data_IF_001544580942
#
_entry.id   IF_001544580942
#
_cell.length_a   1.000
_cell.length_b   1.000
_cell.length_c   1.000
_cell.angle_alpha   90.00
_cell.angle_beta   90.00
_cell.angle_gamma   90.00
#
_symmetry.space_group_name_H-M   'P 1'
#
loop_
_entity.id
_entity.type
_entity.pdbx_description
1 polymer ?
#
# COMPACT_ATOMS: atom_id res chain seq x y z
N UNK A 1 22.39 25.31 40.41
CA UNK A 1 21.02 25.96 40.55
C UNK A 1 20.10 25.42 39.39
N UNK A 2 18.95 24.63 39.42
CA UNK A 2 18.22 24.50 38.45
C UNK A 2 17.10 25.30 38.43
N UNK A 3 17.05 26.66 37.81
CA UNK A 3 16.38 27.53 37.77
C UNK A 3 15.17 26.81 36.68
N UNK A 4 14.32 26.25 36.89
CA UNK A 4 13.03 25.39 35.88
C UNK A 4 12.01 26.03 36.07
N UNK A 5 11.81 26.13 36.45
CA UNK A 5 10.20 26.33 36.79
C UNK A 5 9.46 27.50 37.48
N UNK A 6 9.35 28.57 36.89
CA UNK A 6 8.60 29.78 37.45
C UNK A 6 7.51 30.12 37.85
N UNK A 7 6.21 29.25 37.32
CA UNK A 7 5.08 29.06 38.09
C UNK A 7 4.36 27.68 38.33
N UNK A 8 3.60 28.19 39.25
CA UNK A 8 2.45 26.54 39.95
C UNK A 8 1.90 26.15 38.33
N UNK A 9 1.31 27.44 37.30
CA UNK A 9 0.89 26.80 36.41
C UNK A 9 1.58 26.09 35.47
N UNK A 10 3.11 26.40 34.96
CA UNK A 10 4.17 25.53 34.29
C UNK A 10 3.79 24.19 34.66
N UNK A 11 3.65 23.80 36.20
CA UNK A 11 3.91 22.74 36.76
C UNK A 11 2.43 21.77 36.81
N UNK A 12 1.25 22.40 36.62
CA UNK A 12 0.18 22.33 36.22
C UNK A 12 0.09 21.93 34.50
N UNK A 13 0.54 22.70 33.91
CA UNK A 13 0.79 22.18 32.25
C UNK A 13 0.86 21.14 31.88
N UNK A 14 2.71 21.27 33.07
CA UNK A 14 3.37 19.61 32.38
C UNK A 14 2.66 17.97 33.06
N UNK A 15 1.81 18.55 33.98
CA UNK A 15 1.32 17.25 34.85
C UNK A 15 -0.15 17.15 33.78
N UNK A 16 -0.91 18.47 33.46
CA UNK A 16 -1.97 17.52 32.04
C UNK A 16 -1.59 17.09 31.02
N UNK A 17 -0.41 17.89 30.07
CA UNK A 17 0.35 17.19 29.37
C UNK A 17 0.48 15.45 29.40
N UNK A 18 1.11 15.03 30.75
CA UNK A 18 1.53 13.52 30.98
C UNK A 18 0.28 13.11 31.10
N UNK A 19 -0.57 13.76 31.40
CA UNK A 19 -1.90 12.59 31.96
C UNK A 19 -2.87 12.21 30.59
N UNK A 20 -2.78 13.23 29.36
CA UNK A 20 -3.52 13.31 28.08
C UNK A 20 -2.70 12.59 27.49
N UNK A 21 -1.17 12.28 27.61
CA UNK A 21 -0.61 11.17 27.23
C UNK A 21 -0.20 9.64 27.70
N UNK A 22 -0.88 9.49 28.89
CA UNK A 22 -0.74 8.39 29.24
C UNK A 22 -2.62 7.85 28.87
N UNK A 23 -3.48 8.85 28.58
CA UNK A 23 -4.54 8.09 28.43
C UNK A 23 -4.71 7.73 26.85
N UNK A 24 -3.96 8.41 25.87
CA UNK A 24 -3.63 8.08 24.52
C UNK A 24 -3.01 6.73 24.75
N UNK A 25 -2.20 6.58 25.23
CA UNK A 25 -1.34 5.30 25.58
C UNK A 25 -2.20 4.29 25.81
N UNK A 26 -3.19 4.32 26.69
CA UNK A 26 -4.34 3.55 27.26
C UNK A 26 -5.34 2.99 25.86
N UNK A 27 -5.51 4.43 25.52
CA UNK A 27 -6.80 3.88 24.36
C UNK A 27 -5.83 3.26 23.63
N UNK A 28 -4.73 3.34 23.15
CA UNK A 28 -3.86 2.76 21.78
C UNK A 28 -3.69 1.36 22.50
N UNK A 29 -3.38 0.87 23.41
CA UNK A 29 -2.89 -0.44 24.15
C UNK A 29 -4.60 -1.41 24.22
N UNK A 30 -5.72 -0.41 23.87
CA UNK A 30 -6.42 -0.94 23.98
C UNK A 30 -7.14 -0.90 22.65
N UNK A 31 -6.96 -0.39 21.63
CA UNK A 31 -6.90 -0.97 20.07
C UNK A 31 -5.96 -1.60 19.42
N UNK A 32 -4.69 -1.73 20.24
CA UNK A 32 -3.31 -2.68 19.93
C UNK A 32 -4.02 -3.85 19.38
N UNK A 33 -4.73 -4.90 20.28
CA UNK A 33 -4.86 -6.39 19.61
C UNK A 33 -5.66 -6.77 18.85
N UNK A 34 -6.36 -5.37 18.04
CA UNK A 34 -7.01 -6.06 17.07
C UNK A 34 -6.53 -5.12 15.20
N UNK A 35 -5.58 -4.43 16.05
CA UNK A 35 -4.32 -3.76 15.04
C UNK A 35 -3.40 -5.14 14.75
N UNK A 36 -2.88 -5.96 15.46
CA UNK A 36 -2.27 -6.78 15.45
C UNK A 36 -3.26 -7.86 14.73
N UNK A 37 -4.30 -8.09 15.23
CA UNK A 37 -4.76 -9.38 14.34
C UNK A 37 -4.66 -8.68 12.93
N UNK A 38 -5.33 -7.62 12.36
CA UNK A 38 -5.04 -7.26 11.15
C UNK A 38 -3.90 -7.58 10.31
N UNK A 39 -2.64 -7.33 11.10
CA UNK A 39 -1.51 -7.20 10.59
C UNK A 39 -0.85 -8.32 10.39
N UNK A 40 -1.19 -9.29 11.42
CA UNK A 40 -0.68 -10.90 11.49
C UNK A 40 -1.34 -11.23 10.09
N UNK A 41 -3.01 -11.17 10.01
CA UNK A 41 -3.63 -12.19 9.02
C UNK A 41 -2.43 -11.72 7.65
N UNK A 42 -2.03 -10.55 7.53
CA UNK A 42 -1.42 -9.42 6.45
C UNK A 42 -0.25 -10.03 6.20
N UNK A 43 0.68 -10.39 7.17
CA UNK A 43 1.85 -10.94 7.49
C UNK A 43 2.05 -12.20 6.97
N UNK A 44 0.94 -13.30 7.72
CA UNK A 44 0.59 -14.69 7.57
C UNK A 44 0.51 -14.43 5.58
N UNK A 45 -0.20 -13.71 5.16
CA UNK A 45 -0.50 -13.74 3.44
C UNK A 45 0.75 -13.87 2.86
N UNK A 46 1.39 -12.49 3.46
CA UNK A 46 2.65 -12.29 2.52
C UNK A 46 3.85 -13.84 2.56
N UNK A 47 3.80 -13.77 3.47
CA UNK A 47 4.46 -15.25 3.74
C UNK A 47 4.16 -16.32 3.15
N UNK A 48 3.19 -16.48 2.96
CA UNK A 48 2.37 -17.89 1.84
C UNK A 48 2.59 -17.34 0.52
N UNK A 49 2.71 -15.87 0.33
CA UNK A 49 3.02 -15.58 -0.96
C UNK A 49 4.50 -15.73 -1.89
N UNK A 50 5.00 -15.34 -0.49
CA UNK A 50 6.80 -15.35 -0.48
C UNK A 50 7.63 -17.07 -1.10
N UNK A 51 6.71 -18.10 0.05
CA UNK A 51 7.12 -18.73 0.08
C UNK A 51 6.45 -20.04 -0.58
N UNK A 52 5.72 -19.55 -1.98
CA UNK A 52 5.00 -20.16 -3.05
C UNK A 52 6.26 -19.84 -4.03
N UNK A 53 6.54 -18.24 -3.98
CA UNK A 53 7.23 -18.11 -5.27
C UNK A 53 8.44 -18.63 -5.01
N UNK A 54 9.11 -18.66 -3.41
CA UNK A 54 10.40 -19.54 -3.72
C UNK A 54 10.17 -21.20 -4.05
N UNK A 55 9.22 -22.02 -4.03
CA UNK A 55 8.90 -23.08 -4.25
C UNK A 55 8.56 -23.38 -5.91
N UNK A 56 8.28 -22.29 -6.55
CA UNK A 56 7.80 -22.14 -7.86
C UNK A 56 9.06 -21.66 -8.51
N UNK A 57 10.25 -20.54 -7.89
CA UNK A 57 11.50 -20.63 -8.80
C UNK A 57 12.56 -21.54 -8.75
N UNK A 58 12.12 -22.81 -7.86
CA UNK A 58 12.92 -24.44 -8.15
C UNK A 58 12.32 -25.01 -9.56
N UNK A 59 11.51 -24.68 -10.08
CA UNK A 59 10.62 -25.36 -11.07
C UNK A 59 11.43 -25.06 -12.22
N UNK A 60 11.49 -25.95 -13.33
CA UNK A 60 12.10 -25.09 -14.38
C UNK A 60 10.72 -25.05 -15.32
N UNK A 61 10.99 -24.00 -15.61
CA UNK A 61 10.04 -23.28 -16.95
C UNK A 61 10.32 -24.17 -18.10
N UNK A 62 9.23 -24.79 -19.03
CA UNK A 62 8.62 -24.94 -19.78
C UNK A 62 8.98 -24.23 -21.13
N UNK A 63 9.94 -24.28 -22.26
CA UNK A 63 10.60 -24.05 -23.38
C UNK A 63 9.32 -24.39 -24.77
N UNK A 64 9.49 -25.71 -24.59
CA UNK A 64 8.83 -26.11 -26.10
C UNK A 64 7.32 -26.55 -25.64
N UNK A 65 6.35 -27.15 -26.69
CA UNK A 65 4.79 -26.94 -26.38
C UNK A 65 5.19 -28.90 -26.26
N UNK A 66 5.87 -29.71 -26.76
CA UNK A 66 5.90 -31.10 -26.02
C UNK A 66 6.23 -31.76 -24.58
N UNK A 67 6.82 -30.55 -24.09
CA UNK A 67 7.40 -30.49 -22.35
C UNK A 67 5.98 -30.73 -21.78
N UNK A 68 4.80 -29.98 -22.49
CA UNK A 68 3.66 -29.89 -21.58
C UNK A 68 2.49 -30.95 -21.91
N UNK A 69 3.06 -31.95 -22.77
CA UNK A 69 2.07 -33.28 -22.81
C UNK A 69 2.41 -33.61 -22.33
N UNK A 70 3.29 -34.36 -21.61
CA UNK A 70 3.10 -34.88 -20.18
C UNK A 70 2.84 -34.42 -18.87
N UNK A 71 2.64 -33.23 -18.99
CA UNK A 71 2.19 -32.31 -17.57
C UNK A 71 0.72 -32.93 -17.09
N UNK A 72 0.69 -32.84 -15.37
CA UNK A 72 -0.53 -33.25 -15.12
C UNK A 72 -1.05 -31.72 -14.84
N UNK A 73 -1.86 -31.71 -14.17
CA UNK A 73 -3.25 -30.15 -14.09
C UNK A 73 -2.27 -29.48 -13.09
N UNK A 74 -1.62 -29.98 -11.82
CA UNK A 74 -1.17 -29.30 -11.06
C UNK A 74 0.20 -28.60 -11.33
N UNK A 75 0.78 -29.35 -12.13
CA UNK A 75 2.10 -29.31 -13.12
C UNK A 75 1.81 -27.99 -13.81
N UNK A 76 1.07 -28.25 -14.73
CA UNK A 76 0.48 -27.01 -15.54
C UNK A 76 0.17 -25.61 -14.99
N UNK A 77 -0.72 -25.62 -14.19
CA UNK A 77 -1.41 -24.65 -13.13
C UNK A 77 0.35 -23.84 -12.38
N UNK A 78 1.07 -24.83 -11.82
CA UNK A 78 2.46 -24.47 -11.50
C UNK A 78 2.97 -23.68 -12.27
N UNK A 79 3.32 -24.26 -13.39
CA UNK A 79 4.34 -23.18 -14.91
C UNK A 79 3.05 -21.71 -15.01
N UNK A 80 2.12 -21.87 -15.26
CA UNK A 80 1.14 -20.82 -15.45
C UNK A 80 1.46 -19.59 -14.00
N UNK A 81 1.66 -20.59 -12.36
CA UNK A 81 1.88 -19.57 -11.63
C UNK A 81 3.31 -18.64 -11.78
N UNK A 82 4.10 -19.63 -12.22
CA UNK A 82 5.27 -18.98 -12.40
C UNK A 82 5.37 -17.98 -13.30
N UNK A 83 5.05 -17.84 -14.72
CA UNK A 83 4.58 -17.04 -15.69
C UNK A 83 3.77 -15.97 -15.05
N UNK A 84 3.23 -15.89 -14.01
CA UNK A 84 2.20 -15.04 -13.22
C UNK A 84 2.81 -14.43 -11.74
N UNK A 85 3.40 -15.34 -11.19
CA UNK A 85 4.83 -14.41 -10.19
C UNK A 85 5.94 -14.19 -9.85
N UNK A 86 6.33 -14.84 -10.98
CA UNK A 86 8.06 -14.86 -11.25
C UNK A 86 7.86 -13.47 -12.63
N UNK A 87 7.29 -14.20 -13.68
CA UNK A 87 7.74 -13.46 -14.68
C UNK A 87 6.56 -12.14 -14.97
N UNK A 88 6.13 -11.88 -14.16
CA UNK A 88 5.16 -10.89 -13.97
C UNK A 88 4.35 -10.50 -14.67
N UNK A 89 3.81 -11.64 -16.06
CA UNK A 89 2.93 -11.83 -16.91
C UNK A 89 1.25 -11.95 -16.35
N UNK A 90 0.33 -11.15 -16.82
CA UNK A 90 -0.95 -10.73 -16.29
C UNK A 90 -2.18 -11.68 -17.58
N UNK A 91 -3.33 -11.03 -17.26
CA UNK A 91 -4.46 -11.58 -18.51
C UNK A 91 -4.76 -13.14 -18.34
N UNK A 92 -4.04 -13.86 -17.88
CA UNK A 92 -4.64 -15.33 -18.05
C UNK A 92 -5.21 -15.96 -16.37
N UNK A 93 -5.68 -16.73 -16.46
CA UNK A 93 -6.23 -17.70 -15.27
C UNK A 93 -5.38 -18.80 -15.05
N UNK A 94 -4.59 -19.65 -13.60
CA UNK A 94 -4.16 -20.31 -13.74
C UNK A 94 -5.05 -21.64 -13.13
N UNK A 95 -6.22 -21.85 -13.36
CA UNK A 95 -7.21 -23.04 -13.26
C UNK A 95 -7.96 -22.98 -14.68
N UNK A 96 -8.54 -24.63 -14.70
CA UNK A 96 -9.16 -24.84 -16.07
C UNK A 96 -9.32 -26.33 -16.17
N UNK A 97 -9.69 -26.46 -17.27
CA UNK A 97 -9.73 -27.91 -18.34
C UNK A 97 -7.99 -28.29 -18.36
N UNK A 98 -7.60 -29.46 -18.87
CA UNK A 98 -6.31 -29.48 -19.32
C UNK A 98 -5.53 -28.70 -20.41
N UNK A 99 -6.68 -29.14 -21.15
CA UNK A 99 -6.64 -28.28 -22.48
C UNK A 99 -6.72 -27.15 -22.55
N UNK A 100 -7.13 -25.97 -21.98
CA UNK A 100 -7.00 -24.43 -21.34
C UNK A 100 -5.70 -24.38 -20.68
N UNK A 101 -5.31 -24.84 -20.17
CA UNK A 101 -3.99 -24.76 -19.55
C UNK A 101 -2.77 -25.07 -20.51
N UNK A 102 -3.00 -26.10 -21.29
CA UNK A 102 -1.64 -26.06 -22.37
C UNK A 102 -1.26 -25.04 -23.26
N UNK A 103 -2.84 -24.76 -23.29
CA UNK A 103 -3.12 -23.58 -24.69
C UNK A 103 -2.90 -22.38 -24.28
N UNK A 104 -2.94 -21.69 -22.77
CA UNK A 104 -2.57 -20.96 -22.22
C UNK A 104 -0.61 -20.38 -22.26
N UNK A 105 -0.46 -21.58 -21.66
CA UNK A 105 1.14 -21.87 -21.82
C UNK A 105 1.78 -21.91 -23.40
N UNK A 106 1.37 -22.31 -24.08
CA UNK A 106 1.70 -22.53 -25.49
C UNK A 106 1.69 -21.09 -25.86
N UNK A 107 0.39 -20.11 -25.60
CA UNK A 107 0.74 -18.59 -26.32
C UNK A 107 1.79 -17.80 -25.12
N UNK A 108 2.04 -18.36 -24.08
CA UNK A 108 2.69 -17.46 -23.19
C UNK A 108 4.63 -17.87 -24.03
N UNK A 109 4.47 -19.15 -23.85
CA UNK A 109 5.89 -19.84 -24.61
C UNK A 109 6.02 -18.98 -25.99
N UNK A 110 5.33 -19.24 -26.63
CA UNK A 110 5.26 -18.32 -28.40
C UNK A 110 5.30 -17.10 -27.99
N UNK A 111 4.98 -16.08 -26.79
CA UNK A 111 5.59 -15.22 -26.80
C UNK A 111 6.68 -14.47 -26.76
N UNK A 112 7.26 -15.31 -25.79
CA UNK A 112 9.14 -15.11 -25.23
C UNK A 112 9.92 -15.98 -25.99
N UNK A 113 9.18 -16.84 -26.30
CA UNK A 113 10.13 -17.64 -27.58
C UNK A 113 10.11 -17.67 -28.82
N UNK A 114 9.11 -17.48 -28.93
CA UNK A 114 8.96 -17.31 -31.03
C UNK A 114 8.26 -18.53 -31.48
N UNK A 115 8.65 -18.57 -32.65
CA UNK A 115 7.75 -20.11 -33.82
C UNK A 115 8.49 -21.24 -33.32
N UNK A 116 10.06 -21.30 -33.14
CA UNK A 116 11.29 -22.26 -32.48
C UNK A 116 10.70 -22.90 -31.30
N UNK A 117 9.35 -22.76 -30.29
CA UNK A 117 9.17 -23.40 -29.28
C UNK A 117 8.02 -24.68 -29.38
N UNK A 118 7.22 -24.31 -30.85
CA UNK A 118 6.50 -25.40 -31.70
C UNK A 118 7.47 -26.76 -32.32
N UNK A 119 7.48 -27.40 -31.51
CA UNK A 119 8.66 -28.69 -31.61
C UNK A 119 7.28 -29.88 -31.98
N UNK A 120 6.07 -29.57 -32.25
CA UNK A 120 5.30 -30.04 -32.36
C UNK A 120 4.94 -30.43 -34.04
N UNK A 121 3.95 -31.92 -34.61
CA UNK A 121 3.91 -32.17 -35.72
C UNK A 121 2.81 -30.93 -36.45
N UNK A 122 2.86 -30.39 -37.48
CA UNK A 122 1.81 -29.68 -38.20
C UNK A 122 0.19 -30.46 -37.98
N UNK A 123 -0.50 -29.75 -37.07
CA UNK A 123 -1.74 -30.15 -36.43
C UNK A 123 -2.09 -30.81 -35.82
N UNK A 124 -1.00 -31.10 -34.55
CA UNK A 124 -0.66 -31.19 -33.46
C UNK A 124 -0.42 -30.26 -32.26
N UNK A 125 -1.76 -30.14 -31.72
CA UNK A 125 -1.81 -28.96 -30.53
C UNK A 125 -1.21 -29.66 -29.01
N UNK A 126 -0.84 -30.35 -29.11
CA UNK A 126 -0.20 -31.06 -27.89
C UNK A 126 -1.14 -31.52 -26.85
N UNK A 127 -2.61 -31.20 -27.38
CA UNK A 127 -3.72 -32.03 -26.13
C UNK A 127 -4.45 -33.15 -27.34
N UNK A 128 -4.81 -34.07 -26.16
CA UNK A 128 -4.92 -35.18 -26.75
C UNK A 128 -6.36 -35.13 -27.85
N UNK A 129 -6.33 -35.55 -28.90
CA UNK A 129 -7.73 -35.91 -30.02
C UNK A 129 -8.94 -36.44 -29.16
N UNK A 130 -9.36 -35.58 -28.40
CA UNK A 130 -10.82 -35.83 -27.45
C UNK A 130 -11.63 -35.28 -26.31
N UNK A 131 -10.90 -34.47 -26.15
CA UNK A 131 -10.97 -33.11 -24.92
C UNK A 131 -10.94 -31.72 -26.15
N UNK A 132 -11.32 -32.01 -26.97
CA UNK A 132 -11.47 -30.73 -27.23
C UNK A 132 -12.99 -29.95 -27.39
N UNK A 133 -13.70 -29.75 -26.19
CA UNK A 133 -14.67 -29.11 -26.52
C UNK A 133 -14.83 -27.71 -26.90
N UNK A 134 -15.13 -27.85 -28.51
CA UNK A 134 -15.52 -27.12 -29.69
C UNK A 134 -15.49 -25.40 -29.61
N UNK A 135 -14.41 -24.49 -29.10
CA UNK A 135 -14.17 -23.35 -28.83
C UNK A 135 -13.42 -23.08 -30.16
N UNK A 136 -13.04 -22.99 -31.41
CA UNK A 136 -12.71 -22.18 -32.35
C UNK A 136 -12.45 -20.88 -32.27
N UNK A 137 -11.39 -20.11 -31.61
CA UNK A 137 -11.18 -19.17 -31.31
C UNK A 137 -11.94 -17.81 -31.96
N UNK A 138 -12.73 -17.30 -31.15
CA UNK A 138 -13.40 -16.15 -31.72
C UNK A 138 -12.25 -14.95 -31.39
N UNK A 139 -11.89 -14.10 -32.48
CA UNK A 139 -11.05 -12.98 -32.37
C UNK A 139 -12.11 -12.10 -31.63
N UNK A 140 -12.32 -11.67 -30.83
CA UNK A 140 -13.06 -10.84 -29.86
C UNK A 140 -12.17 -9.38 -30.29
N UNK A 141 -12.78 -9.14 -31.61
CA UNK A 141 -13.25 -8.09 -31.97
C UNK A 141 -13.62 -6.68 -30.73
N UNK A 142 -13.12 -5.58 -30.29
CA UNK A 142 -13.77 -5.14 -29.42
C UNK A 142 -15.11 -5.28 -28.37
N UNK A 143 -14.19 -5.27 -26.97
CA UNK A 143 -14.37 -5.41 -25.41
C UNK A 143 -13.61 -3.79 -25.30
N UNK A 144 -14.64 -2.61 -25.13
CA UNK A 144 -14.52 -1.39 -24.51
C UNK A 144 -15.03 -1.69 -23.35
N UNK A 145 -14.23 -2.53 -22.49
CA UNK A 145 -15.01 -3.22 -20.83
C UNK A 145 -14.31 -1.27 -20.41
N UNK A 146 -14.55 0.02 -19.55
CA UNK A 146 -14.06 0.77 -19.08
C UNK A 146 -13.81 -0.23 -17.99
N UNK A 147 -12.57 -0.64 -17.86
CA UNK A 147 -12.20 -1.06 -16.14
C UNK A 147 -12.12 -0.05 -15.34
N UNK A 148 -13.78 0.10 -14.06
CA UNK A 148 -13.26 0.58 -13.22
C UNK A 148 -12.04 0.29 -12.41
N UNK A 149 -11.26 1.50 -12.44
CA UNK A 149 -9.77 1.27 -11.79
C UNK A 149 -10.14 0.87 -10.23
N UNK A 150 -9.75 -0.68 -10.08
CA UNK A 150 -10.14 -1.37 -8.39
C UNK A 150 -8.39 -0.73 -7.83
N UNK A 151 -8.65 0.27 -6.93
CA UNK A 151 -7.95 0.85 -6.34
C UNK A 151 -6.72 -0.24 -5.90
N UNK A 152 -5.64 -0.83 -6.12
CA UNK A 152 -4.85 -1.51 -6.06
C UNK A 152 -4.76 -1.54 -3.83
N UNK A 153 -4.98 -2.74 -3.59
CA UNK A 153 -4.68 -3.07 -2.02
C UNK A 153 -3.50 -2.73 -1.67
N UNK A 154 -2.73 -1.38 -1.06
CA UNK A 154 -1.02 -1.19 -1.05
C UNK A 154 -1.05 -1.87 0.35
N UNK A 155 0.31 -2.31 0.08
CA UNK A 155 1.08 -3.29 1.22
C UNK A 155 0.94 -2.64 2.56
N UNK A 156 1.59 -2.95 3.79
CA UNK A 156 1.49 -2.49 5.08
C UNK A 156 2.44 -1.38 4.93
N UNK A 157 2.07 -0.11 6.04
CA UNK A 157 2.96 0.94 5.58
C UNK A 157 3.66 0.49 6.93
N UNK A 158 5.18 0.98 7.26
CA UNK A 158 6.21 1.02 7.95
C UNK A 158 6.19 2.26 8.69
N UNK A 159 6.46 2.76 9.71
CA UNK A 159 7.09 4.05 9.91
C UNK A 159 7.29 3.91 11.74
N UNK A 160 9.07 4.16 11.81
CA UNK A 160 9.80 4.18 12.84
C UNK A 160 9.06 3.11 14.06
N UNK A 161 9.16 2.30 13.23
CA UNK A 161 8.60 0.58 13.65
C UNK A 161 7.51 0.30 14.29
N UNK A 162 6.72 1.39 13.92
CA UNK A 162 4.53 1.06 13.62
C UNK A 162 4.46 0.71 12.39
N UNK A 163 3.75 -0.52 12.32
CA UNK A 163 2.98 -0.64 10.94
C UNK A 163 1.60 -0.77 11.06
N UNK A 164 0.77 -0.26 9.97
CA UNK A 164 -0.62 -0.46 10.03
C UNK A 164 -1.29 -0.36 8.28
N UNK A 165 -2.51 -0.56 8.52
CA UNK A 165 -3.30 -0.57 7.06
C UNK A 165 -3.36 0.38 6.49
N UNK A 166 -2.76 0.77 5.25
CA UNK A 166 -2.94 1.89 4.30
C UNK A 166 -4.53 2.87 4.51
N UNK A 167 -5.53 1.26 4.11
CA UNK A 167 -7.03 1.39 4.63
C UNK A 167 -7.61 1.79 5.31
N UNK A 168 -7.19 1.84 6.84
CA UNK A 168 -7.87 1.95 8.19
C UNK A 168 -7.92 3.29 8.42
N UNK A 169 -8.56 3.41 8.61
CA UNK A 169 -9.28 4.97 8.77
C UNK A 169 -8.82 5.57 10.31
N UNK A 170 -8.18 6.24 10.79
CA UNK A 170 -7.90 6.84 11.88
C UNK A 170 -8.63 7.93 12.16
N UNK A 171 -8.99 8.54 13.16
CA UNK A 171 -9.72 10.04 13.97
C UNK A 171 -8.21 10.78 14.11
N UNK A 172 -8.67 11.86 13.69
CA UNK A 172 -7.60 12.95 13.60
C UNK A 172 -7.39 13.51 15.53
N UNK A 173 -6.73 13.33 15.98
CA UNK A 173 -6.42 14.16 17.63
C UNK A 173 -5.98 16.01 17.73
N UNK A 174 -5.12 15.65 16.41
CA UNK A 174 -4.65 16.92 16.04
C UNK A 174 -3.89 17.59 14.92
N UNK A 175 -3.71 18.42 14.18
CA UNK A 175 -2.83 19.22 13.63
C UNK A 175 -1.45 19.47 14.31
N UNK A 176 -0.04 19.16 14.06
CA UNK A 176 1.07 19.55 14.48
C UNK A 176 1.71 20.42 13.78
N UNK A 177 1.43 20.48 12.46
CA UNK A 177 2.78 21.41 11.33
C UNK A 177 1.64 21.45 10.20
N UNK A 178 2.79 22.11 9.26
CA UNK A 178 2.41 22.76 7.85
C UNK A 178 3.53 22.26 7.29
N UNK A 179 3.56 22.09 5.60
CA UNK A 179 4.67 22.03 4.90
C UNK A 179 4.37 22.17 3.48
N UNK A 180 5.05 22.61 2.70
CA UNK A 180 4.76 22.84 0.89
C UNK A 180 6.08 21.78 0.61
N UNK A 181 5.29 20.70 -0.19
CA UNK A 181 6.16 20.10 -0.71
C UNK A 181 6.78 20.68 -2.27
N UNK A 182 7.89 20.22 -2.46
CA UNK A 182 9.30 20.48 -3.06
C UNK A 182 8.68 19.99 -4.45
N UNK A 183 8.23 18.17 -4.03
CA UNK A 183 7.74 17.26 -5.05
C UNK A 183 9.52 16.32 -5.30
N UNK A 184 10.33 16.86 -4.74
CA UNK A 184 11.27 16.45 -4.73
C UNK A 184 12.19 15.36 -3.64
N UNK A 185 11.88 15.58 -2.71
CA UNK A 185 12.20 15.57 -1.14
C UNK A 185 10.62 14.20 -1.07
N UNK A 186 11.24 13.03 -0.56
CA UNK A 186 10.13 11.88 -0.49
C UNK A 186 9.72 12.47 1.23
N UNK A 187 8.22 12.13 1.39
CA UNK A 187 7.62 12.59 2.53
C UNK A 187 7.46 11.76 3.44
N UNK A 188 7.83 11.90 4.49
CA UNK A 188 7.76 10.46 5.64
C UNK A 188 6.43 9.66 5.46
N UNK A 189 6.90 8.66 5.24
CA UNK A 189 5.15 7.52 6.24
C UNK A 189 4.56 7.41 4.72
N UNK A 190 5.26 8.11 3.78
CA UNK A 190 4.80 8.29 1.93
C UNK A 190 5.51 7.57 0.89
N UNK A 191 6.20 7.17 1.49
CA UNK A 191 7.57 6.42 0.66
C UNK A 191 7.13 5.96 -0.82
N UNK A 192 7.59 6.80 -1.73
CA UNK A 192 7.10 5.81 -3.02
C UNK A 192 5.77 6.33 -3.97
N UNK A 193 4.92 7.48 -3.07
CA UNK A 193 4.22 8.25 -3.50
C UNK A 193 4.86 9.31 -4.01
N UNK A 194 4.33 9.88 -5.01
CA UNK A 194 4.22 11.09 -6.13
C UNK A 194 3.78 12.25 -5.77
N UNK A 195 4.19 13.13 -5.09
CA UNK A 195 3.68 13.90 -4.29
C UNK A 195 3.89 15.27 -5.40
N UNK A 196 3.18 16.21 -5.92
CA UNK A 196 3.39 17.63 -6.88
C UNK A 196 4.21 18.27 -5.69
N UNK A 197 4.98 19.10 -6.53
CA UNK A 197 5.44 20.02 -6.16
C UNK A 197 4.87 21.25 -5.71
N UNK A 198 4.54 22.27 -4.53
CA UNK A 198 3.55 23.24 -4.29
C UNK A 198 2.40 22.63 -3.68
N UNK A 199 2.17 21.34 -3.20
CA UNK A 199 1.40 21.05 -2.14
C UNK A 199 0.81 21.00 -0.63
N UNK A 200 0.42 21.72 -0.42
CA UNK A 200 0.15 21.91 1.26
C UNK A 200 -0.17 20.65 1.95
N UNK A 201 0.73 19.99 2.74
CA UNK A 201 0.92 19.12 3.69
C UNK A 201 0.82 19.62 5.03
N UNK A 202 -0.50 18.62 6.06
CA UNK A 202 -0.51 19.06 6.99
C UNK A 202 0.09 17.84 8.33
N UNK A 203 0.63 17.95 9.03
CA UNK A 203 1.49 16.76 9.73
C UNK A 203 0.03 16.50 10.94
N UNK A 204 -0.19 15.49 10.73
CA UNK A 204 -1.74 14.73 11.47
C UNK A 204 -1.15 13.97 12.34
N UNK A 205 -1.51 14.48 14.18
CA UNK A 205 -1.58 13.63 14.82
C UNK A 205 -2.92 12.28 15.26
N UNK A 206 -2.35 11.44 15.29
CA UNK A 206 -4.02 10.79 14.87
C UNK A 206 -4.53 9.77 16.07
N UNK A 207 -5.51 9.89 16.63
CA UNK A 207 -6.04 9.37 18.40
C UNK A 207 -5.22 8.30 18.67
N UNK A 208 -5.35 8.26 19.81
CA UNK A 208 -4.54 6.93 20.57
C UNK A 208 -3.15 6.61 19.77
N UNK A 209 -2.66 7.40 19.03
CA UNK A 209 -0.97 7.28 18.68
C UNK A 209 0.10 8.15 19.08
N UNK A 210 0.99 8.17 19.24
CA UNK A 210 2.28 8.76 19.45
C UNK A 210 2.19 9.78 18.79
N UNK A 211 3.05 11.30 19.37
CA UNK A 211 3.17 12.12 17.97
C UNK A 211 4.31 11.77 17.23
N UNK A 212 4.87 10.79 17.55
CA UNK A 212 6.63 10.32 16.50
C UNK A 212 5.93 9.99 15.47
N UNK A 213 4.53 9.58 15.35
CA UNK A 213 3.98 8.40 14.61
C UNK A 213 2.45 8.89 13.49
N UNK A 214 2.96 10.27 13.80
CA UNK A 214 1.82 11.54 12.96
C UNK A 214 2.62 11.65 11.60
N UNK A 215 1.91 11.56 11.13
CA UNK A 215 1.57 11.41 9.00
C UNK A 215 1.38 12.99 8.29
N UNK A 216 1.77 13.06 7.48
CA UNK A 216 1.87 13.87 6.46
C UNK A 216 0.59 13.60 5.62
N UNK A 217 -0.90 14.56 5.51
CA UNK A 217 -1.53 14.38 5.20
C UNK A 217 -2.17 15.68 4.07
N UNK A 218 -2.64 15.37 3.15
CA UNK A 218 -3.47 16.64 2.08
C UNK A 218 -4.70 17.17 2.58
N UNK A 219 -5.09 18.40 2.27
CA UNK A 219 -6.13 18.66 2.81
C UNK A 219 -7.43 17.97 2.25
N UNK A 220 -7.71 18.04 0.73
CA UNK A 220 -8.94 17.46 0.21
C UNK A 220 -9.25 15.75 0.22
N UNK A 221 -8.31 15.47 0.87
CA UNK A 221 -8.42 13.95 0.24
C UNK A 221 -8.02 12.76 1.55
N UNK A 222 -7.26 13.22 2.51
CA UNK A 222 -7.26 12.91 3.92
C UNK A 222 -7.94 13.19 5.65
N UNK A 223 -8.12 15.14 5.31
CA UNK A 223 -8.30 15.49 6.47
C UNK A 223 -9.68 16.12 5.91
N UNK A 224 -10.54 15.28 6.93
CA UNK A 224 -12.72 15.42 6.76
C UNK A 224 -12.51 17.06 6.91
N UNK A 225 -13.09 17.89 6.04
CA UNK A 225 -13.22 19.22 6.49
C UNK A 225 -14.66 18.90 6.46
N UNK A 226 -14.64 18.16 7.50
CA UNK A 226 -16.39 18.46 8.23
C UNK A 226 -16.84 18.94 9.18
N UNK A 227 -17.71 18.14 10.16
CA UNK A 227 -17.98 19.01 11.65
C UNK A 227 -16.67 20.16 12.16
N UNK A 228 -15.82 19.68 12.34
CA UNK A 228 -14.59 20.18 13.18
C UNK A 228 -13.68 20.29 11.59
N UNK A 229 -13.48 21.74 11.89
CA UNK A 229 -12.59 22.59 10.73
C UNK A 229 -10.82 22.40 11.49
N UNK A 230 -10.54 20.96 11.30
CA UNK A 230 -8.64 21.07 11.94
C UNK A 230 -8.07 22.27 11.33
N UNK A 231 -7.95 22.63 9.98
CA UNK A 231 -7.21 23.40 9.16
C UNK A 231 -7.48 24.80 9.48
N UNK A 232 -8.61 24.86 9.81
CA UNK A 232 -8.97 26.72 10.35
C UNK A 232 -8.61 26.74 11.58
N UNK A 233 -9.01 25.97 12.52
CA UNK A 233 -8.49 26.00 14.08
C UNK A 233 -6.79 25.99 14.44
N UNK A 234 -6.26 25.16 12.98
CA UNK A 234 -4.62 25.59 13.67
C UNK A 234 -3.87 26.32 12.77
N UNK A 235 -4.31 26.98 11.63
CA UNK A 235 -4.00 28.65 10.65
C UNK A 235 -4.10 29.91 11.90
N UNK A 236 -5.66 29.63 12.93
CA UNK A 236 -5.88 30.71 13.94
C UNK A 236 -5.02 30.55 14.60
N UNK A 237 -4.53 29.45 15.37
CA UNK A 237 -3.54 29.21 16.27
C UNK A 237 -2.27 29.76 15.53
N UNK A 238 -2.06 29.17 14.32
CA UNK A 238 -1.07 30.40 14.05
C UNK A 238 -0.66 31.68 13.63
N UNK A 239 -1.94 31.76 13.23
CA UNK A 239 -2.15 33.38 13.19
C UNK A 239 -1.92 34.51 14.68
N UNK A 240 -2.44 33.75 15.53
CA UNK A 240 -2.15 34.24 16.55
C UNK A 240 -0.63 34.37 17.14
N UNK A 241 0.03 32.89 17.27
CA UNK A 241 1.12 32.60 17.62
C UNK A 241 2.33 33.79 16.84
N UNK A 242 2.23 33.99 15.45
CA UNK A 242 2.55 35.57 14.34
C UNK A 242 2.57 36.34 15.60
N UNK A 243 0.84 37.10 16.03
CA UNK A 243 0.49 38.19 16.60
C UNK A 243 1.43 38.38 17.70
N UNK A 244 1.28 37.54 18.76
CA UNK A 244 2.12 37.27 19.83
C UNK A 244 3.37 37.80 19.92
N UNK A 245 3.90 36.97 18.73
CA UNK A 245 5.74 37.39 18.42
C UNK A 245 5.89 38.77 18.01
N UNK A 246 5.23 39.30 17.37
CA UNK A 246 5.40 40.85 16.72
C UNK A 246 4.72 41.21 17.75
N UNK A 247 3.87 41.29 18.75
CA UNK A 247 3.67 41.83 20.00
C UNK A 247 5.08 42.20 20.69
N UNK A 248 5.63 41.39 20.84
CA UNK A 248 6.49 40.97 21.86
C UNK A 248 7.78 41.57 21.77
N UNK A 249 7.77 41.50 20.02
CA UNK A 249 9.25 42.27 19.29
C UNK A 249 9.11 43.63 18.93
N UNK A 250 7.87 43.61 19.43
CA UNK A 250 7.82 45.23 19.49
C UNK A 250 7.53 45.85 20.64
N UNK A 251 7.77 45.03 22.07
CA UNK A 251 8.21 45.42 23.26
C UNK A 251 9.23 45.57 23.78
N UNK A 252 10.32 44.99 23.05
CA UNK A 252 11.44 44.41 23.23
C UNK A 252 12.37 45.96 22.69
N UNK A 253 12.05 46.61 21.36
CA UNK A 253 12.84 47.83 21.12
C UNK A 253 12.63 49.14 21.56
N UNK A 254 11.57 48.93 22.65
CA UNK A 254 11.28 50.33 23.50
C UNK A 254 11.89 50.25 24.47
N UNK A 255 13.28 50.02 25.17
CA UNK A 255 14.04 49.59 26.36
C UNK A 255 15.60 49.93 25.79
#
# INVERSE_FOLDING_TARGET
MFSGFNSIEDLVKVDVRHLVAEERRLKGKAKAPEREEKLQKKRGGRAKKAAERERLLRIELATIYSALKNMMNDELSDQLKLWKLVENKTGFTVGGSRVDLVLKLQGLIFERFGTASNDLPDGDAGTERGQVDGRRRQRKVGAEGTAKGRKRKRAVVELHGWEWDPHEEFEIERLMGKMVSDGATPVPGREGEHIASGTILYRVLWECFPPEIATWAEEEDQIPCGEIDFIGMYEDSLGAEEQEQEDSESDEQDE
#
